data_IF_522444442170
#
_entry.id   IF_522444442170
#
_cell.length_a   1.000
_cell.length_b   1.000
_cell.length_c   1.000
_cell.angle_alpha   90.00
_cell.angle_beta   90.00
_cell.angle_gamma   90.00
#
_symmetry.space_group_name_H-M   'P 1'
#
loop_
_entity.id
_entity.type
_entity.pdbx_description
1 polymer ?
#
# COMPACT_ATOMS: atom_id res chain seq x y z
N UNK A 1 -18.56 6.76 34.81
CA UNK A 1 -17.93 6.37 33.83
C UNK A 1 -16.20 5.42 33.98
N UNK A 2 -16.13 3.71 34.67
CA UNK A 2 -15.42 3.46 35.29
C UNK A 2 -14.37 3.52 34.22
N UNK A 3 -12.79 4.24 35.18
CA UNK A 3 -11.76 4.29 34.35
C UNK A 3 -10.96 2.65 34.18
N UNK A 4 -11.21 1.87 32.83
CA UNK A 4 -10.99 0.95 32.82
C UNK A 4 -9.12 0.48 33.31
N UNK A 5 -9.58 -0.01 34.34
CA UNK A 5 -8.21 -0.11 35.09
C UNK A 5 -7.11 -1.42 34.08
N UNK A 6 -6.10 -0.57 33.92
CA UNK A 6 -5.40 -1.27 32.82
C UNK A 6 -4.78 -2.60 33.51
N UNK A 7 -4.46 -3.79 32.65
CA UNK A 7 -4.08 -4.70 33.44
C UNK A 7 -2.78 -4.54 33.53
N UNK A 8 -1.76 -4.91 35.00
CA UNK A 8 -0.78 -4.63 35.06
C UNK A 8 -0.01 -5.98 34.09
N UNK A 9 1.12 -5.57 33.45
CA UNK A 9 1.69 -6.31 32.79
C UNK A 9 2.45 -7.92 33.58
N UNK A 10 2.25 -7.49 34.76
CA UNK A 10 2.44 -8.84 35.54
C UNK A 10 1.24 -9.83 35.98
N UNK A 11 0.64 -9.84 35.23
CA UNK A 11 -0.53 -10.86 35.67
C UNK A 11 -0.60 -11.04 34.16
N UNK A 12 -0.25 -10.76 32.77
CA UNK A 12 -0.70 -11.13 31.70
C UNK A 12 -0.04 -12.86 31.32
N UNK A 13 -0.38 -13.68 30.80
CA UNK A 13 -0.07 -15.22 30.46
C UNK A 13 1.27 -15.28 30.13
N UNK A 14 1.81 -16.22 30.89
CA UNK A 14 3.49 -16.62 30.33
C UNK A 14 3.62 -16.86 28.85
N UNK A 15 2.84 -16.74 28.11
CA UNK A 15 3.09 -17.02 26.65
C UNK A 15 3.31 -15.38 25.91
N UNK A 16 3.12 -14.54 26.98
CA UNK A 16 3.33 -13.44 26.33
C UNK A 16 4.97 -12.73 26.42
N UNK A 17 5.57 -12.70 25.14
CA UNK A 17 6.97 -12.50 25.21
C UNK A 17 6.71 -10.83 24.80
N UNK A 18 7.14 -9.99 26.13
CA UNK A 18 7.69 -8.38 25.32
C UNK A 18 9.05 -8.35 24.54
N UNK A 19 9.58 -8.26 23.61
CA UNK A 19 10.83 -8.05 23.46
C UNK A 19 10.67 -7.05 23.66
N UNK A 20 11.75 -6.58 24.68
CA UNK A 20 12.82 -5.33 25.23
C UNK A 20 13.93 -5.13 24.59
N UNK A 21 14.69 -4.39 23.74
CA UNK A 21 16.15 -4.28 23.42
C UNK A 21 16.92 -3.62 24.54
N UNK A 22 17.54 -3.86 24.57
CA UNK A 22 18.27 -3.06 26.30
C UNK A 22 18.09 -1.68 25.78
N UNK A 23 17.68 -1.09 27.12
CA UNK A 23 17.80 0.31 27.39
C UNK A 23 18.52 1.31 26.47
N UNK A 24 19.96 1.05 26.78
CA UNK A 24 21.56 1.34 25.85
C UNK A 24 20.78 1.46 24.23
N UNK A 25 20.56 0.25 23.80
CA UNK A 25 20.61 0.05 22.31
C UNK A 25 19.52 1.39 22.04
N UNK A 26 18.46 1.24 22.84
CA UNK A 26 17.15 2.16 22.38
C UNK A 26 17.29 3.77 22.30
N UNK A 27 18.35 4.05 24.04
CA UNK A 27 19.16 5.60 23.75
C UNK A 27 19.53 5.74 22.94
N UNK A 28 20.54 5.46 22.76
CA UNK A 28 21.68 5.22 21.39
C UNK A 28 20.97 5.49 19.98
N UNK A 29 19.96 4.91 19.53
CA UNK A 29 19.17 4.95 18.51
C UNK A 29 18.46 6.10 18.52
N UNK A 30 18.05 6.41 19.52
CA UNK A 30 16.97 7.87 19.53
C UNK A 30 17.77 9.36 19.56
N UNK A 31 18.81 9.34 20.10
CA UNK A 31 19.89 9.79 19.98
C UNK A 31 20.57 10.14 18.45
N UNK A 32 21.02 8.98 18.04
CA UNK A 32 20.86 8.86 16.64
C UNK A 32 19.92 9.35 15.64
N UNK A 33 19.07 9.18 15.69
CA UNK A 33 17.72 9.73 15.04
C UNK A 33 17.29 11.60 15.29
N UNK A 34 17.60 11.35 16.46
CA UNK A 34 17.58 12.99 16.91
C UNK A 34 18.29 13.94 15.87
N UNK A 35 19.71 13.41 16.07
CA UNK A 35 20.46 14.07 15.53
C UNK A 35 20.71 14.23 13.53
N UNK A 36 20.40 12.98 13.25
CA UNK A 36 20.15 13.49 11.88
C UNK A 36 18.98 14.30 11.58
N UNK A 37 17.92 13.72 12.11
CA UNK A 37 16.56 14.65 11.73
C UNK A 37 17.14 16.37 12.05
N UNK A 38 17.57 16.69 13.26
CA UNK A 38 18.09 18.17 13.00
C UNK A 38 19.30 18.55 11.77
N UNK A 39 20.35 17.92 11.39
CA UNK A 39 20.76 17.94 9.89
C UNK A 39 19.80 18.01 8.79
N UNK A 40 18.81 17.05 8.76
CA UNK A 40 18.15 17.64 7.81
C UNK A 40 17.16 17.81 7.52
N UNK A 41 16.45 19.08 8.52
CA UNK A 41 15.65 19.96 8.74
C UNK A 41 15.91 21.13 7.86
N UNK A 42 17.25 21.87 7.41
CA UNK A 42 17.78 22.61 6.17
C UNK A 42 17.72 22.02 4.70
N UNK A 43 18.30 20.74 5.07
CA UNK A 43 18.16 20.10 3.71
C UNK A 43 16.85 19.34 3.26
N UNK A 44 15.78 19.80 3.49
CA UNK A 44 14.43 19.03 3.24
C UNK A 44 14.03 19.70 2.02
N UNK A 45 13.28 18.93 1.36
CA UNK A 45 12.82 19.17 -0.01
C UNK A 45 11.55 20.04 0.08
N UNK A 46 10.57 19.51 1.46
CA UNK A 46 9.20 20.08 1.16
C UNK A 46 9.11 20.55 2.68
N UNK A 47 8.11 21.32 2.61
CA UNK A 47 8.02 22.00 3.97
C UNK A 47 6.79 20.66 4.71
N UNK A 48 6.62 20.10 4.29
CA UNK A 48 5.95 18.85 5.08
C UNK A 48 7.19 18.23 5.64
N UNK A 49 7.96 17.71 4.60
CA UNK A 49 9.01 16.75 5.22
C UNK A 49 9.83 17.77 6.20
N UNK A 50 10.46 18.98 6.34
CA UNK A 50 10.93 19.74 7.13
C UNK A 50 10.23 19.61 8.45
N UNK A 51 8.94 20.11 8.33
CA UNK A 51 7.50 19.89 9.83
C UNK A 51 7.63 18.82 9.96
N UNK A 52 7.79 17.26 9.53
CA UNK A 52 8.05 16.03 10.33
C UNK A 52 9.73 15.69 10.47
N UNK A 53 10.61 16.11 9.97
CA UNK A 53 12.21 16.24 10.86
C UNK A 53 11.87 17.35 11.77
N UNK A 54 11.38 18.59 11.82
CA UNK A 54 11.25 19.31 13.48
C UNK A 54 10.15 18.40 14.48
N UNK A 55 9.31 17.87 14.49
CA UNK A 55 8.66 16.69 14.84
C UNK A 55 9.11 15.54 15.42
N UNK A 56 10.04 15.27 14.58
CA UNK A 56 11.13 14.43 15.08
C UNK A 56 12.25 14.44 16.39
N UNK A 57 12.77 15.47 15.97
CA UNK A 57 13.87 16.22 16.73
C UNK A 57 13.29 16.11 17.64
N UNK A 58 11.66 17.28 18.20
CA UNK A 58 11.80 17.95 19.35
C UNK A 58 10.79 16.49 20.19
N UNK A 59 10.47 15.49 19.50
CA UNK A 59 9.84 14.33 20.35
C UNK A 59 10.61 14.09 21.87
N UNK A 60 9.71 14.01 22.44
CA UNK A 60 10.29 13.39 24.06
C UNK A 60 10.32 12.10 24.44
N UNK A 61 9.34 11.09 24.01
CA UNK A 61 9.31 10.02 23.82
C UNK A 61 10.28 9.56 22.84
N UNK A 62 10.85 9.83 22.10
CA UNK A 62 12.01 9.12 21.08
C UNK A 62 12.38 8.17 21.74
N UNK A 63 12.93 7.90 22.60
CA UNK A 63 13.28 6.25 23.04
C UNK A 63 12.61 5.53 23.01
N UNK A 64 11.07 5.66 23.10
CA UNK A 64 9.85 4.55 23.11
C UNK A 64 9.78 4.16 21.78
N UNK A 65 9.65 5.22 20.83
CA UNK A 65 9.69 5.11 19.12
C UNK A 65 11.23 4.26 19.15
N UNK A 66 12.70 4.22 19.45
CA UNK A 66 13.55 3.59 19.02
C UNK A 66 13.45 2.55 19.62
N UNK A 67 13.13 1.92 20.39
CA UNK A 67 12.60 0.40 21.08
C UNK A 67 11.58 -0.15 20.09
N UNK A 68 10.82 0.58 19.48
CA UNK A 68 9.56 0.07 18.60
C UNK A 68 10.05 -0.27 16.83
N UNK A 69 10.90 1.04 16.66
CA UNK A 69 12.13 0.32 15.42
C UNK A 69 13.11 -0.72 15.16
N UNK A 70 13.75 -0.70 16.75
CA UNK A 70 14.95 -2.01 16.64
C UNK A 70 14.05 -3.17 16.83
N UNK A 71 13.04 -3.38 17.64
CA UNK A 71 11.86 -4.58 17.37
C UNK A 71 11.39 -5.06 15.90
N UNK A 72 11.67 -4.10 14.93
CA UNK A 72 11.41 -4.12 13.53
C UNK A 72 12.59 -4.61 12.92
N UNK A 73 13.84 -4.54 13.31
CA UNK A 73 14.93 -4.37 12.58
C UNK A 73 15.57 -3.27 11.99
N UNK A 74 15.03 -2.21 12.66
CA UNK A 74 15.79 -0.88 12.09
C UNK A 74 16.20 -0.54 13.28
N UNK A 75 17.49 -0.65 13.10
CA UNK A 75 19.10 -0.44 14.00
C UNK A 75 19.29 0.78 13.52
N UNK A 76 19.47 1.68 12.41
CA UNK A 76 20.16 2.79 11.95
C UNK A 76 19.32 3.78 11.68
N UNK A 77 19.77 4.97 11.85
CA UNK A 77 18.91 6.25 12.27
C UNK A 77 18.69 6.62 10.60
N UNK A 78 19.43 6.28 9.52
CA UNK A 78 18.97 6.62 8.45
C UNK A 78 17.56 5.87 7.87
N UNK A 79 17.61 4.66 7.94
CA UNK A 79 16.42 3.89 8.07
C UNK A 79 15.41 4.22 8.97
N UNK A 80 15.82 4.64 10.20
CA UNK A 80 14.37 5.31 11.42
C UNK A 80 14.05 6.36 10.36
N UNK A 81 14.50 7.22 9.88
CA UNK A 81 14.05 8.67 9.50
C UNK A 81 13.43 8.44 7.82
N UNK A 82 14.31 7.13 7.03
CA UNK A 82 13.21 7.08 5.75
C UNK A 82 12.08 6.16 5.89
N UNK A 83 12.00 5.31 7.37
CA UNK A 83 10.39 4.75 7.40
C UNK A 83 9.29 6.02 8.49
N UNK A 84 10.06 6.88 9.49
CA UNK A 84 9.48 7.84 9.92
C UNK A 84 8.62 8.96 8.78
N UNK A 85 9.82 9.48 7.76
CA UNK A 85 9.22 10.23 6.90
C UNK A 85 9.07 9.87 5.70
N UNK A 86 8.33 9.17 5.23
CA UNK A 86 8.54 9.01 3.93
C UNK A 86 8.19 9.55 2.92
N UNK A 87 8.58 9.62 1.48
CA UNK A 87 8.70 10.20 0.23
C UNK A 87 8.69 9.80 -0.87
N UNK A 88 8.43 10.20 -2.10
CA UNK A 88 8.49 9.91 -3.02
C UNK A 88 9.39 8.75 -3.79
N UNK A 89 10.54 9.64 -3.75
CA UNK A 89 12.07 8.91 -3.60
C UNK A 89 12.70 7.88 -2.86
N UNK A 90 11.79 7.32 -1.77
CA UNK A 90 12.15 6.27 -1.33
C UNK A 90 11.40 5.19 -1.83
N UNK A 91 10.98 5.21 -3.11
CA UNK A 91 9.98 4.12 -3.84
C UNK A 91 10.90 3.52 -4.32
N UNK A 92 10.71 1.95 -4.59
CA UNK A 92 11.60 1.20 -5.50
C UNK A 92 11.43 1.30 -6.75
N UNK A 93 12.01 1.27 -7.83
CA UNK A 93 11.65 1.36 -9.02
C UNK A 93 10.76 0.71 -9.58
N UNK A 94 9.84 1.20 -10.57
CA UNK A 94 8.40 0.57 -11.00
C UNK A 94 9.27 -0.83 -12.14
N UNK A 95 9.91 -0.53 -12.77
CA UNK A 95 10.67 -1.88 -13.25
C UNK A 95 11.14 -2.90 -12.61
N UNK A 96 10.92 -3.15 -11.02
CA UNK A 96 11.11 -4.18 -10.38
C UNK A 96 9.85 -4.88 -10.20
N UNK A 97 8.76 -4.50 -10.72
CA UNK A 97 7.63 -5.28 -10.68
C UNK A 97 7.27 -6.31 -11.95
N UNK A 98 6.87 -7.75 -12.03
CA UNK A 98 6.93 -8.36 -12.85
C UNK A 98 6.25 -8.24 -13.60
N UNK A 99 5.93 -8.29 -14.97
CA UNK A 99 5.70 -8.03 -16.35
C UNK A 99 5.31 -6.56 -16.82
N UNK A 100 5.47 -5.46 -15.78
CA UNK A 100 4.93 -4.30 -15.79
C UNK A 100 5.26 -3.50 -17.68
N UNK A 101 6.41 -3.59 -17.77
CA UNK A 101 6.50 -3.51 -18.93
C UNK A 101 5.33 -3.91 -20.17
N UNK A 102 4.82 -5.24 -19.83
CA UNK A 102 3.99 -5.91 -20.82
C UNK A 102 2.92 -5.00 -20.72
N UNK A 103 2.33 -5.33 -19.09
CA UNK A 103 1.37 -4.13 -19.18
C UNK A 103 0.92 -2.76 -19.39
N UNK A 104 1.73 -2.19 -19.49
CA UNK A 104 1.86 -0.84 -19.37
C UNK A 104 1.81 -0.74 -21.20
N UNK A 105 2.36 -1.52 -21.92
CA UNK A 105 2.04 -1.71 -23.37
C UNK A 105 1.02 -2.38 -23.68
N UNK A 106 0.18 -3.00 -23.12
CA UNK A 106 -1.07 -3.58 -23.15
C UNK A 106 -2.50 -2.04 -23.36
N UNK A 107 -2.17 -1.59 -21.91
CA UNK A 107 -2.72 -0.04 -21.41
C UNK A 107 -2.65 0.44 -22.51
N UNK A 108 -1.43 1.23 -23.32
CA UNK A 108 -1.21 1.74 -24.11
C UNK A 108 -1.89 1.51 -25.44
N UNK A 109 -2.14 -0.04 -26.01
CA UNK A 109 -2.62 -0.20 -26.80
C UNK A 109 -4.43 -0.14 -26.97
N UNK A 110 -4.70 -0.73 -25.84
CA UNK A 110 -6.22 -0.15 -25.50
C UNK A 110 -6.12 1.49 -25.63
N UNK A 111 -5.60 2.21 -25.33
CA UNK A 111 -5.94 3.67 -25.21
C UNK A 111 -5.85 4.13 -26.84
N UNK A 112 -5.13 3.40 -28.04
CA UNK A 112 -4.99 3.70 -29.28
C UNK A 112 -5.89 3.33 -30.64
N UNK A 113 -6.54 2.14 -29.57
CA UNK A 113 -7.50 1.47 -30.17
C UNK A 113 -8.79 2.24 -29.61
N UNK A 114 -8.80 2.80 -28.76
CA UNK A 114 -10.09 3.34 -28.51
C UNK A 114 -10.88 2.50 -27.42
N UNK A 115 -10.24 1.37 -26.92
CA UNK A 115 -11.23 0.05 -25.99
C UNK A 115 -11.63 1.06 -24.83
N UNK A 116 -12.34 -0.26 -23.98
CA UNK A 116 -12.83 0.28 -23.15
C UNK A 116 -12.23 -1.29 -21.88
N UNK A 117 -11.63 -0.24 -20.56
CA UNK A 117 -10.86 -0.77 -19.63
C UNK A 117 -11.64 -1.13 -18.52
N UNK A 118 -12.42 -2.23 -18.00
CA UNK A 118 -12.88 -2.62 -16.52
C UNK A 118 -11.68 -2.33 -15.50
N UNK A 119 -12.00 -1.55 -14.37
CA UNK A 119 -10.95 -1.51 -12.86
C UNK A 119 -11.95 -2.36 -12.17
N UNK A 120 -11.39 -3.71 -12.14
CA UNK A 120 -11.85 -3.94 -10.26
C UNK A 120 -11.18 -4.23 -9.63
N UNK A 121 -11.37 -3.39 -8.50
CA UNK A 121 -11.09 -3.46 -7.22
C UNK A 121 -11.44 -4.64 -5.74
N UNK A 122 -10.72 -4.72 -4.70
CA UNK A 122 -11.15 -5.03 -3.48
C UNK A 122 -12.24 -4.06 -3.19
N UNK A 123 -13.17 -4.89 -1.84
CA UNK A 123 -14.17 -3.63 -1.35
C UNK A 123 -13.75 -3.06 -0.19
N UNK A 124 -12.07 -3.33 0.36
CA UNK A 124 -11.64 -2.49 1.59
C UNK A 124 -10.71 -1.21 1.14
N UNK A 125 -10.13 -0.91 2.08
CA UNK A 125 -9.83 0.89 1.50
C UNK A 125 -8.31 0.20 1.32
N UNK A 126 -7.90 -0.74 0.78
CA UNK A 126 -6.64 -0.47 -0.27
C UNK A 126 -7.06 -0.55 -1.93
N UNK A 127 -7.94 -1.60 -2.17
CA UNK A 127 -8.40 -1.78 -3.42
C UNK A 127 -9.87 -0.60 -4.02
N UNK A 128 -10.37 0.07 -2.28
CA UNK A 128 -11.25 1.30 -2.82
C UNK A 128 -10.02 2.60 -3.44
N UNK A 129 -9.24 2.72 -2.73
CA UNK A 129 -8.31 3.67 -2.94
C UNK A 129 -7.04 3.24 -4.25
N UNK A 130 -6.60 2.09 -4.68
CA UNK A 130 -6.10 1.42 -5.64
C UNK A 130 -7.16 1.95 -6.70
N UNK A 131 -8.56 1.69 -6.82
CA UNK A 131 -8.85 1.83 -7.90
C UNK A 131 -9.59 2.99 -8.13
N UNK A 132 -9.58 3.91 -7.11
CA UNK A 132 -9.44 4.92 -7.99
C UNK A 132 -8.51 6.28 -8.01
N UNK A 133 -7.19 5.87 -7.74
CA UNK A 133 -5.79 6.03 -8.06
C UNK A 133 -5.99 6.01 -9.74
N UNK A 134 -6.19 4.41 -10.06
CA UNK A 134 -5.81 4.16 -11.30
C UNK A 134 -6.97 4.35 -12.17
N UNK A 135 -7.91 4.44 -11.98
CA UNK A 135 -9.13 4.94 -12.88
C UNK A 135 -9.07 6.46 -12.97
N UNK A 136 -8.72 7.42 -11.88
CA UNK A 136 -8.19 8.69 -12.33
C UNK A 136 -7.16 8.37 -13.34
N UNK A 137 -6.08 8.19 -13.40
CA UNK A 137 -4.47 8.40 -14.05
C UNK A 137 -5.07 7.52 -15.28
N UNK A 138 -5.82 6.55 -15.25
CA UNK A 138 -6.15 5.83 -16.98
C UNK A 138 -6.91 6.95 -17.57
N UNK A 139 -8.11 7.72 -16.81
CA UNK A 139 -8.73 8.19 -17.56
C UNK A 139 -8.24 9.95 -17.57
N UNK A 140 -7.22 10.16 -17.02
CA UNK A 140 -6.57 11.03 -17.58
C UNK A 140 -5.59 11.37 -18.35
N UNK A 141 -5.19 9.92 -18.47
CA UNK A 141 -4.14 9.68 -19.87
C UNK A 141 -5.17 9.27 -21.55
N UNK A 142 -6.44 9.54 -21.11
CA UNK A 142 -7.26 9.29 -22.31
C UNK A 142 -8.27 7.65 -22.82
N UNK A 143 -8.09 7.27 -21.57
CA UNK A 143 -8.33 5.80 -21.61
C UNK A 143 -9.98 5.95 -21.17
N UNK A 144 -10.67 4.72 -21.85
CA UNK A 144 -12.03 4.95 -21.55
C UNK A 144 -12.25 3.71 -20.44
N UNK A 145 -12.54 4.24 -19.50
CA UNK A 145 -12.55 3.15 -18.09
C UNK A 145 -13.81 3.21 -17.29
N UNK A 146 -13.98 2.20 -17.43
CA UNK A 146 -15.37 1.89 -15.86
C UNK A 146 -14.60 1.32 -14.70
N UNK A 147 -14.95 0.91 -13.78
CA UNK A 147 -15.02 0.32 -12.56
C UNK A 147 -16.06 -0.64 -12.17
N UNK A 148 -15.58 -1.39 -11.26
CA UNK A 148 -16.34 -2.25 -10.25
C UNK A 148 -15.78 -2.81 -8.91
N UNK A 149 -16.88 -2.60 -8.07
CA UNK A 149 -16.25 -2.59 -6.50
C UNK A 149 -16.69 -3.15 -6.02
N UNK A 150 -16.51 -4.31 -5.62
CA UNK A 150 -17.57 -5.86 -5.15
C UNK A 150 -18.20 -5.28 -3.90
N UNK A 151 -19.31 -5.50 -3.56
CA UNK A 151 -19.88 -5.48 -2.27
C UNK A 151 -19.97 -6.78 -1.48
N UNK A 152 -19.16 -6.21 -0.16
CA UNK A 152 -18.57 -7.37 0.74
C UNK A 152 -19.63 -8.35 0.77
N UNK A 153 -20.66 -8.52 1.13
CA UNK A 153 -21.95 -9.33 1.45
C UNK A 153 -22.08 -10.17 0.62
N UNK A 154 -22.68 -9.99 -0.53
CA UNK A 154 -22.97 -10.18 -2.07
C UNK A 154 -22.02 -10.89 -2.87
N UNK A 155 -20.98 -10.53 -3.10
CA UNK A 155 -20.15 -10.89 -4.32
C UNK A 155 -18.72 -11.70 -3.93
N UNK A 156 -18.42 -11.38 -1.91
CA UNK A 156 -17.30 -11.86 -1.29
C UNK A 156 -16.11 -11.47 -1.84
N UNK A 157 -14.97 -11.82 -1.88
CA UNK A 157 -13.90 -11.71 -1.65
C UNK A 157 -12.95 -11.96 -2.70
N UNK A 158 -12.26 -10.64 -3.61
CA UNK A 158 -11.10 -11.25 -4.53
C UNK A 158 -12.18 -10.57 -6.28
N UNK A 159 -11.83 -11.23 -6.95
CA UNK A 159 -12.07 -11.08 -8.38
C UNK A 159 -13.66 -11.35 -8.30
N UNK A 160 -14.72 -10.65 -8.84
CA UNK A 160 -15.93 -11.53 -8.92
C UNK A 160 -16.13 -11.87 -10.20
N UNK A 161 -17.85 -12.75 -10.59
CA UNK A 161 -18.19 -12.87 -11.65
C UNK A 161 -19.18 -11.99 -12.08
N UNK A 162 -19.43 -11.49 -11.35
CA UNK A 162 -20.68 -10.26 -11.23
C UNK A 162 -19.88 -8.77 -12.18
N UNK A 163 -18.76 -8.78 -11.51
CA UNK A 163 -17.71 -7.34 -12.05
C UNK A 163 -17.51 -7.78 -13.06
N UNK A 164 -16.74 -8.71 -13.76
CA UNK A 164 -16.31 -9.57 -14.86
C UNK A 164 -17.94 -9.11 -15.97
N UNK A 165 -18.85 -9.91 -15.48
CA UNK A 165 -20.20 -9.94 -16.78
C UNK A 165 -20.59 -8.31 -16.71
N UNK A 166 -20.42 -7.49 -15.63
CA UNK A 166 -20.40 -5.86 -16.28
C UNK A 166 -19.56 -5.03 -17.18
N UNK A 167 -18.41 -5.46 -17.30
CA UNK A 167 -17.60 -4.83 -17.50
C UNK A 167 -17.13 -5.89 -19.09
N UNK A 168 -18.22 -6.91 -19.18
CA UNK A 168 -18.20 -7.63 -20.59
C UNK A 168 -19.41 -6.93 -21.65
N UNK A 169 -20.05 -6.83 -20.34
CA UNK A 169 -21.83 -6.22 -21.24
C UNK A 169 -21.61 -4.68 -21.34
N UNK A 170 -20.50 -3.83 -20.41
CA UNK A 170 -20.18 -2.34 -21.08
C UNK A 170 -19.07 -2.39 -22.31
N UNK A 171 -18.88 -3.51 -22.93
CA UNK A 171 -18.31 -3.70 -23.78
C UNK A 171 -16.64 -2.97 -23.46
N UNK A 172 -16.33 -3.81 -22.34
CA UNK A 172 -14.84 -3.48 -22.12
C UNK A 172 -14.27 -4.87 -22.67
N UNK A 173 -12.75 -4.56 -22.96
CA UNK A 173 -11.87 -5.29 -23.74
C UNK A 173 -10.83 -5.97 -22.73
N UNK A 174 -10.27 -4.78 -21.92
CA UNK A 174 -9.32 -5.37 -21.13
C UNK A 174 -9.80 -5.06 -19.22
N UNK A 175 -9.67 -5.81 -18.83
CA UNK A 175 -10.19 -6.65 -17.42
C UNK A 175 -8.74 -5.62 -16.48
N UNK A 176 -9.04 -4.63 -15.96
CA UNK A 176 -7.16 -4.69 -14.36
C UNK A 176 -7.87 -5.29 -13.25
N UNK A 177 -7.24 -5.52 -12.53
CA UNK A 177 -7.72 -6.00 -10.88
C UNK A 177 -6.42 -5.10 -10.17
N UNK A 178 -6.94 -4.63 -9.30
CA UNK A 178 -6.46 -3.45 -8.42
C UNK A 178 -6.24 -4.26 -6.52
N UNK A 179 -5.67 -4.77 -5.86
CA UNK A 179 -5.66 -5.39 -4.72
C UNK A 179 -6.39 -6.57 -4.62
N UNK A 180 -6.34 -7.40 -5.78
CA UNK A 180 -7.03 -8.71 -5.97
C UNK A 180 -7.13 -9.49 -6.90
N UNK A 181 -7.21 -10.92 -7.44
CA UNK A 181 -7.06 -11.61 -8.20
C UNK A 181 -6.20 -12.66 -8.60
N UNK A 182 -4.64 -12.84 -7.93
CA UNK A 182 -3.70 -13.31 -7.43
C UNK A 182 -4.59 -15.20 -7.54
N UNK A 183 -5.58 -15.23 -6.67
CA UNK A 183 -6.06 -16.11 -6.18
C UNK A 183 -6.85 -16.87 -7.20
N UNK A 184 -7.43 -16.37 -7.94
CA UNK A 184 -9.01 -16.28 -8.91
C UNK A 184 -8.92 -16.98 -9.90
N UNK A 185 -8.15 -18.05 -10.48
CA UNK A 185 -7.90 -18.47 -11.74
C UNK A 185 -9.06 -19.03 -12.38
N UNK A 186 -9.92 -19.33 -12.00
CA UNK A 186 -11.00 -19.58 -12.53
C UNK A 186 -12.05 -18.40 -12.56
N UNK A 187 -12.02 -16.86 -12.22
CA UNK A 187 -12.38 -16.02 -12.70
C UNK A 187 -12.12 -15.18 -13.37
N UNK A 188 -10.71 -15.61 -13.82
CA UNK A 188 -9.91 -15.07 -15.07
C UNK A 188 -10.17 -15.82 -16.33
N UNK A 189 -10.14 -17.14 -16.18
CA UNK A 189 -10.20 -17.60 -17.08
C UNK A 189 -11.95 -17.41 -17.41
N UNK A 190 -12.98 -17.59 -16.80
CA UNK A 190 -14.21 -16.99 -17.66
C UNK A 190 -14.08 -15.80 -18.13
N UNK A 191 -13.34 -14.68 -17.72
CA UNK A 191 -13.12 -13.37 -18.44
C UNK A 191 -12.34 -13.58 -19.56
N UNK A 192 -11.69 -14.72 -19.76
CA UNK A 192 -10.86 -14.88 -20.99
C UNK A 192 -12.11 -15.77 -22.00
N UNK A 193 -12.52 -16.24 -21.49
CA UNK A 193 -13.53 -17.31 -21.93
C UNK A 193 -14.53 -15.75 -22.98
N UNK A 194 -15.18 -14.55 -22.16
CA UNK A 194 -15.38 -13.41 -23.14
C UNK A 194 -14.99 -12.79 -23.90
N UNK A 195 -13.92 -13.17 -24.21
CA UNK A 195 -12.81 -12.79 -25.35
C UNK A 195 -12.02 -11.09 -24.43
N UNK A 196 -12.13 -11.16 -22.87
CA UNK A 196 -11.66 -9.92 -22.18
C UNK A 196 -10.13 -10.56 -22.03
N UNK A 197 -9.03 -9.67 -22.01
CA UNK A 197 -7.62 -9.81 -22.34
C UNK A 197 -7.66 -9.47 -20.11
N UNK A 198 -6.62 -9.58 -19.44
CA UNK A 198 -6.62 -9.82 -18.07
C UNK A 198 -4.99 -8.81 -17.67
N UNK A 199 -5.22 -8.19 -16.88
CA UNK A 199 -3.71 -7.59 -16.15
C UNK A 199 -4.26 -7.86 -14.60
N UNK A 200 -3.26 -8.64 -13.72
CA UNK A 200 -3.55 -8.69 -12.73
C UNK A 200 -2.22 -7.53 -11.72
N UNK A 201 -3.12 -7.08 -11.08
CA UNK A 201 -2.25 -5.99 -9.87
C UNK A 201 -2.62 -6.79 -8.64
N UNK A 202 -1.52 -7.70 -7.59
CA UNK A 202 -2.00 -7.59 -6.22
C UNK A 202 -0.77 -7.86 -5.58
N UNK A 203 -0.75 -7.87 -4.49
CA UNK A 203 0.36 -8.15 -3.66
C UNK A 203 -0.30 -9.27 -2.11
N UNK A 204 -1.34 -10.07 -2.87
CA UNK A 204 -1.44 -11.14 -1.98
C UNK A 204 -0.73 -12.51 -2.08
N UNK A 205 -0.84 -13.60 -1.18
CA UNK A 205 0.17 -14.86 -1.87
C UNK A 205 -0.42 -15.94 -1.71
#
# INVERSE_FOLDING_TARGET
MSADKLVPLKTLPPRWHVNSPDSESGERLARAIRNLAREKINAAVSSRQQKMYKKIADQQNLNTLAVLLLNRGIAEAEGALRFLVPDLSGLHSWKLLPDIEIAVARLEQARQQGEKVMIHGDYDADGITAAALLVTALKDWGLAVNYYLPHRVDDGYGLSLAGIKQGYEDGCTLLVTVDCGISNPEEVEYASSLGMEVIITDHHL
#
